data_IF_802070324763
#
_entry.id   IF_802070324763
#
_cell.length_a   1.000
_cell.length_b   1.000
_cell.length_c   1.000
_cell.angle_alpha   90.00
_cell.angle_beta   90.00
_cell.angle_gamma   90.00
#
_symmetry.space_group_name_H-M   'P 1'
#
loop_
_entity.id
_entity.type
_entity.pdbx_description
1 polymer ?
#
# COMPACT_ATOMS: atom_id res chain seq x y z
N UNK A 1 2.42 -26.74 10.61
CA UNK A 1 3.06 -26.29 9.26
C UNK A 1 3.24 -25.08 9.90
N UNK A 2 4.92 -24.21 9.80
CA UNK A 2 4.94 -23.01 9.57
C UNK A 2 3.83 -21.99 8.74
N UNK A 3 2.92 -20.88 9.50
CA UNK A 3 1.95 -20.49 8.63
C UNK A 3 3.37 -19.15 7.68
N UNK A 4 3.71 -18.97 7.08
CA UNK A 4 4.83 -18.22 6.51
C UNK A 4 3.73 -17.28 5.75
N UNK A 5 2.40 -17.40 5.04
CA UNK A 5 2.29 -16.59 4.09
C UNK A 5 1.27 -16.04 5.22
N UNK A 6 0.48 -16.49 6.11
CA UNK A 6 0.11 -15.39 7.60
C UNK A 6 0.95 -14.90 8.25
N UNK A 7 2.06 -15.01 8.40
CA UNK A 7 3.10 -14.65 8.92
C UNK A 7 3.33 -12.92 8.13
N UNK A 8 3.57 -13.04 6.62
CA UNK A 8 3.89 -12.39 5.49
C UNK A 8 2.71 -11.05 5.29
N UNK A 9 1.45 -11.93 5.13
CA UNK A 9 0.32 -11.28 5.32
C UNK A 9 0.15 -10.13 6.46
N UNK A 10 0.31 -10.48 7.63
CA UNK A 10 0.48 -10.26 8.86
C UNK A 10 1.29 -8.82 9.08
N UNK A 11 2.71 -9.10 8.50
CA UNK A 11 3.53 -8.53 8.89
C UNK A 11 3.51 -7.08 7.47
N UNK A 12 2.68 -7.24 6.62
CA UNK A 12 2.19 -6.60 5.38
C UNK A 12 1.13 -5.55 5.60
N UNK A 13 0.17 -6.29 6.33
CA UNK A 13 -0.93 -5.26 6.72
C UNK A 13 -0.38 -4.42 7.83
N UNK A 14 0.88 -4.58 9.22
CA UNK A 14 0.92 -4.01 9.95
C UNK A 14 2.27 -2.91 9.21
N UNK A 15 2.75 -2.83 8.04
CA UNK A 15 3.17 -2.07 7.54
C UNK A 15 2.52 -1.37 6.53
N UNK A 16 1.34 -1.07 6.18
CA UNK A 16 0.26 -0.38 5.45
C UNK A 16 -0.12 0.26 7.09
N UNK A 17 -0.51 0.02 7.85
CA UNK A 17 -1.07 0.59 9.35
C UNK A 17 -0.48 1.69 9.58
N UNK A 18 0.96 1.17 9.96
CA UNK A 18 2.34 1.84 10.37
C UNK A 18 1.74 3.25 8.99
N UNK A 19 2.32 3.05 7.87
CA UNK A 19 2.41 4.23 6.70
C UNK A 19 1.18 5.26 6.96
N UNK A 20 -0.42 4.72 6.97
CA UNK A 20 -1.39 4.94 7.43
C UNK A 20 -1.72 6.51 8.67
N UNK A 21 -0.48 5.67 9.48
CA UNK A 21 -0.39 6.82 10.94
C UNK A 21 0.60 7.29 10.50
N UNK A 22 1.47 7.35 9.78
CA UNK A 22 2.72 7.97 9.40
C UNK A 22 2.34 9.01 8.02
N UNK A 23 1.51 9.85 8.14
CA UNK A 23 0.77 11.17 7.24
C UNK A 23 1.64 11.76 6.71
N UNK A 24 2.81 12.22 7.85
CA UNK A 24 4.11 13.30 7.53
C UNK A 24 5.25 12.76 6.51
N UNK A 25 4.96 11.56 6.60
CA UNK A 25 5.72 10.82 5.51
C UNK A 25 5.42 10.73 4.05
N UNK A 26 6.25 11.84 3.02
CA UNK A 26 5.46 11.65 1.81
C UNK A 26 5.94 10.58 0.99
N UNK A 27 5.17 10.50 -0.14
CA UNK A 27 5.84 9.26 -1.80
C UNK A 27 7.05 9.35 -1.62
N UNK A 28 7.18 11.26 -2.23
CA UNK A 28 8.48 11.33 -2.91
C UNK A 28 9.91 11.18 -1.87
N UNK A 29 9.66 10.92 -0.49
CA UNK A 29 10.78 11.18 0.31
C UNK A 29 11.18 9.52 0.41
N UNK A 30 10.37 8.76 0.56
CA UNK A 30 10.08 7.12 0.28
C UNK A 30 10.79 6.88 -1.20
N UNK A 31 10.27 7.39 -2.22
CA UNK A 31 11.01 6.92 -3.24
C UNK A 31 12.17 7.38 -3.21
N UNK A 32 12.66 8.72 -2.86
CA UNK A 32 13.99 9.02 -3.25
C UNK A 32 14.81 8.59 -1.95
N UNK A 33 14.39 8.40 -1.01
CA UNK A 33 15.20 7.05 -0.08
C UNK A 33 15.28 5.22 -0.02
N UNK A 34 14.20 5.34 -0.38
CA UNK A 34 14.39 3.65 -0.09
C UNK A 34 13.80 3.08 -1.69
N UNK A 35 13.38 3.73 -3.13
CA UNK A 35 13.87 3.34 -4.23
C UNK A 35 11.67 3.00 -3.96
N UNK A 36 10.78 2.93 -2.93
CA UNK A 36 9.69 2.46 -3.35
C UNK A 36 8.52 3.38 -2.31
N UNK A 37 7.38 3.56 -2.78
CA UNK A 37 6.27 4.30 -1.55
C UNK A 37 4.98 4.31 -1.69
N UNK A 38 3.95 4.39 -1.07
CA UNK A 38 2.56 3.43 -0.67
C UNK A 38 1.72 3.32 -2.27
N UNK A 39 2.41 4.29 -3.90
CA UNK A 39 2.00 3.64 -4.99
C UNK A 39 2.25 2.85 -5.03
N UNK A 40 3.66 1.69 -4.84
CA UNK A 40 4.49 0.80 -5.49
C UNK A 40 3.64 -0.19 -4.52
N UNK A 41 3.17 0.07 -3.35
CA UNK A 41 2.68 -1.02 -2.94
C UNK A 41 1.36 -1.43 -3.53
N UNK A 42 0.62 -0.09 -3.60
CA UNK A 42 -0.74 -0.74 -4.65
C UNK A 42 -0.40 -1.08 -5.70
N UNK A 43 0.55 -1.10 -6.57
CA UNK A 43 0.72 -1.66 -7.65
C UNK A 43 1.45 -3.14 -6.99
N UNK A 44 2.00 -3.49 -6.42
CA UNK A 44 2.55 -4.74 -5.95
C UNK A 44 1.23 -5.54 -5.42
N UNK A 45 0.43 -4.65 -5.08
CA UNK A 45 -0.98 -5.56 -4.62
C UNK A 45 -1.81 -5.96 -5.70
N UNK A 46 -1.76 -5.05 -6.54
CA UNK A 46 -2.64 -4.80 -7.78
C UNK A 46 -2.20 -6.35 -8.78
N UNK A 47 -0.75 -6.16 -9.09
CA UNK A 47 -0.18 -7.73 -9.66
C UNK A 47 -0.33 -8.56 -8.93
N UNK A 48 -0.22 -9.06 -7.58
CA UNK A 48 -0.30 -10.44 -7.02
C UNK A 48 -1.75 -10.57 -7.28
N UNK A 49 -3.02 -9.42 -7.05
CA UNK A 49 -4.24 -10.38 -7.42
C UNK A 49 -4.46 -10.36 -8.50
N UNK A 50 -3.96 -9.84 -9.84
CA UNK A 50 -3.56 -10.51 -10.97
C UNK A 50 -3.34 -11.79 -11.49
N UNK A 51 -2.13 -11.75 -10.68
CA UNK A 51 -1.32 -13.15 -10.40
C UNK A 51 -2.42 -14.17 -9.98
N UNK A 52 -3.28 -14.24 -9.39
CA UNK A 52 -4.00 -14.84 -8.59
C UNK A 52 -5.42 -14.91 -9.31
N UNK A 53 -5.58 -14.74 -10.58
CA UNK A 53 -6.91 -14.73 -11.38
C UNK A 53 -8.13 -13.71 -10.85
N UNK A 54 -7.36 -12.35 -10.11
CA UNK A 54 -8.72 -11.40 -9.54
C UNK A 54 -8.14 -10.00 -10.10
N UNK A 55 -8.66 -9.91 -10.86
CA UNK A 55 -8.47 -8.37 -11.87
C UNK A 55 -9.18 -7.25 -11.09
N UNK A 56 -8.48 -6.80 -10.11
CA UNK A 56 -8.79 -5.02 -9.77
C UNK A 56 -8.27 -4.01 -10.25
N UNK A 57 -8.72 -3.04 -9.98
CA UNK A 57 -8.39 -1.48 -10.31
C UNK A 57 -7.51 -1.47 -9.52
N UNK A 58 -6.81 -0.24 -9.79
CA UNK A 58 -5.59 0.75 -9.59
C UNK A 58 -5.98 2.11 -8.36
N UNK A 59 -7.50 2.07 -8.43
CA UNK A 59 -8.09 2.95 -7.48
C UNK A 59 -8.37 2.18 -6.11
N UNK A 60 -8.54 0.54 -6.44
CA UNK A 60 -9.26 -0.42 -5.32
C UNK A 60 -8.33 -0.73 -4.70
N UNK A 61 -7.31 -1.05 -5.54
CA UNK A 61 -5.93 -1.35 -4.54
C UNK A 61 -4.49 -0.28 -3.66
N UNK A 62 -4.89 1.11 -4.46
CA UNK A 62 -4.46 2.38 -3.74
C UNK A 62 -5.33 2.10 -2.24
N UNK A 63 -7.26 1.74 -2.13
CA UNK A 63 -8.00 1.86 -0.56
C UNK A 63 -6.92 1.02 -0.22
N UNK A 64 -6.93 -0.55 -0.78
CA UNK A 64 -6.24 -1.34 0.47
C UNK A 64 -4.80 -0.84 0.86
N UNK A 65 -4.14 0.10 0.06
CA UNK A 65 -2.91 0.99 1.00
C UNK A 65 -3.32 1.93 1.81
N UNK A 66 -3.92 2.91 1.29
CA UNK A 66 -4.37 4.19 1.81
C UNK A 66 -5.40 3.97 3.35
N UNK A 67 -6.39 2.98 2.68
CA UNK A 67 -7.36 2.92 3.80
C UNK A 67 -8.61 4.12 3.82
N UNK A 68 -8.70 4.62 2.33
CA UNK A 68 -9.34 5.44 2.08
C UNK A 68 -9.23 5.90 0.87
N UNK A 69 -10.79 6.38 0.06
CA UNK A 69 -10.18 6.78 -1.33
C UNK A 69 -8.74 7.79 -1.67
N UNK A 70 -7.80 7.43 -2.93
CA UNK A 70 -6.40 7.94 -2.43
C UNK A 70 -6.87 9.88 -2.98
N UNK A 71 -7.94 10.00 -3.94
CA UNK A 71 -8.29 11.28 -3.87
C UNK A 71 -8.74 12.04 -2.51
N UNK A 72 -9.09 11.18 -1.16
CA UNK A 72 -9.13 12.03 -0.29
C UNK A 72 -8.18 12.37 0.32
N UNK A 73 -7.06 11.34 0.64
CA UNK A 73 -5.83 11.03 1.04
C UNK A 73 -4.96 12.25 0.33
N UNK A 74 -5.02 12.20 -0.71
CA UNK A 74 -4.37 13.64 -1.53
C UNK A 74 -4.72 14.80 -1.45
N UNK A 75 -5.99 15.20 -0.70
CA UNK A 75 -6.89 16.42 -0.46
C UNK A 75 -6.39 16.94 0.80
N UNK A 76 -5.86 15.57 1.75
CA UNK A 76 -5.90 16.49 3.26
C UNK A 76 -4.66 16.21 3.52
N UNK A 77 -3.89 15.34 2.99
CA UNK A 77 -2.54 15.06 3.79
C UNK A 77 -1.08 15.23 2.36
N UNK A 78 -1.32 15.20 1.07
CA UNK A 78 -0.37 15.54 0.04
C UNK A 78 -0.42 16.66 -0.24
N UNK A 79 1.26 17.25 0.07
CA UNK A 79 1.51 18.77 -0.49
C UNK A 79 2.65 18.82 -1.50
#
# INVERSE_FOLDING_TARGET
>A
MSDTTEFEAAAFRRLIAHLRKRTDVQNIELMNLAGFCRNCLAEWYRSAAEQGGEVIGMEEARHHVYGMPYAEWKATFQK
#
